data_IF_807907012004
#
_entry.id   IF_807907012004
#
_cell.length_a   1.000
_cell.length_b   1.000
_cell.length_c   1.000
_cell.angle_alpha   90.00
_cell.angle_beta   90.00
_cell.angle_gamma   90.00
#
_symmetry.space_group_name_H-M   'P 1'
#
loop_
_entity.id
_entity.type
_entity.pdbx_description
1 polymer ?
#
# COMPACT_ATOMS: atom_id res chain seq x y z
N UNK A 1 4.27 14.10 -13.51
CA UNK A 1 5.10 15.35 -12.93
C UNK A 1 5.34 14.65 -11.58
N UNK A 2 6.93 14.75 -11.31
CA UNK A 2 7.21 14.75 -9.85
C UNK A 2 7.17 15.35 -8.76
N UNK A 3 6.72 15.10 -7.81
CA UNK A 3 6.62 16.27 -6.39
C UNK A 3 7.99 16.42 -5.97
N UNK A 4 8.18 17.71 -5.67
CA UNK A 4 9.34 18.29 -5.31
C UNK A 4 9.97 17.48 -4.43
N UNK A 5 11.32 17.28 -3.78
CA UNK A 5 12.36 16.24 -3.04
C UNK A 5 11.26 16.75 -1.58
N UNK A 6 11.57 17.90 -1.03
CA UNK A 6 11.13 18.35 -0.11
C UNK A 6 9.60 17.38 0.39
N UNK A 7 8.58 17.77 -0.32
CA UNK A 7 7.40 16.83 -0.08
C UNK A 7 7.60 14.89 -0.07
N UNK A 8 8.28 15.12 -1.10
CA UNK A 8 8.74 13.10 -0.71
C UNK A 8 9.61 13.23 0.64
N UNK A 9 9.92 13.58 1.40
CA UNK A 9 10.76 13.99 2.76
C UNK A 9 9.87 13.94 3.61
N UNK A 10 9.09 14.86 3.52
CA UNK A 10 8.10 14.74 4.29
C UNK A 10 6.64 13.53 4.56
N UNK A 11 6.40 13.40 3.41
CA UNK A 11 5.51 12.51 2.98
C UNK A 11 5.98 10.75 3.75
N UNK A 12 7.70 10.78 3.39
CA UNK A 12 7.98 9.35 4.33
C UNK A 12 8.53 9.57 5.66
N UNK A 13 8.67 10.75 6.13
CA UNK A 13 8.85 11.00 7.57
C UNK A 13 7.18 10.73 7.86
N UNK A 14 6.21 10.94 7.77
CA UNK A 14 4.99 10.35 8.23
C UNK A 14 4.66 9.43 8.05
N UNK A 15 5.20 8.21 6.98
CA UNK A 15 5.02 6.94 7.09
C UNK A 15 5.90 6.06 7.55
N UNK A 16 7.43 6.56 8.06
CA UNK A 16 7.82 6.24 8.98
C UNK A 16 6.99 6.32 10.21
N UNK A 17 6.78 7.40 10.93
CA UNK A 17 6.37 7.75 12.19
C UNK A 17 5.24 6.92 12.27
N UNK A 18 4.38 6.04 11.45
CA UNK A 18 2.96 5.41 11.45
C UNK A 18 3.34 4.09 11.86
N UNK A 19 3.08 3.52 13.01
CA UNK A 19 2.97 2.18 13.73
C UNK A 19 1.88 0.96 12.92
N UNK A 20 0.56 2.15 11.84
CA UNK A 20 -0.31 1.04 11.76
C UNK A 20 -0.53 1.39 10.00
N UNK A 21 0.13 1.18 8.98
CA UNK A 21 0.12 2.33 8.04
C UNK A 21 -0.87 1.60 6.90
N UNK A 22 -1.71 1.76 6.44
CA UNK A 22 -2.66 1.28 5.23
C UNK A 22 -2.55 2.26 4.32
N UNK A 23 -2.25 0.88 2.74
CA UNK A 23 -2.38 1.87 1.42
C UNK A 23 -3.29 1.25 1.32
N UNK A 24 -4.79 2.59 0.42
CA UNK A 24 -5.94 2.64 -0.67
C UNK A 24 -4.87 2.61 -2.24
N UNK A 25 -4.97 1.72 -3.21
CA UNK A 25 -5.25 2.01 -4.15
C UNK A 25 -5.99 2.03 -5.02
N UNK A 26 -6.09 2.60 -6.21
CA UNK A 26 -7.09 3.13 -7.00
C UNK A 26 -6.51 2.95 -8.69
N UNK A 27 -7.11 3.24 -9.66
CA UNK A 27 -6.76 2.79 -10.75
C UNK A 27 -5.10 3.41 -11.60
N UNK A 28 -5.31 4.84 -10.81
CA UNK A 28 -4.19 5.75 -11.19
C UNK A 28 -3.11 4.94 -10.57
N UNK A 29 -2.80 3.89 -9.62
CA UNK A 29 -1.47 3.10 -9.87
C UNK A 29 -1.15 1.85 -10.24
N UNK A 30 -2.12 1.99 -11.42
CA UNK A 30 -2.17 0.85 -12.37
C UNK A 30 -0.49 0.84 -12.79
N UNK A 31 0.25 1.64 -12.65
CA UNK A 31 1.47 1.88 -13.71
C UNK A 31 2.76 2.00 -12.38
N UNK A 32 2.38 1.63 -11.52
CA UNK A 32 3.07 1.54 -10.14
C UNK A 32 3.22 0.58 -9.38
N UNK A 33 2.54 -0.50 -9.47
CA UNK A 33 2.26 -1.95 -8.84
C UNK A 33 3.57 -2.22 -7.88
N UNK A 34 4.54 -1.86 -8.74
CA UNK A 34 5.71 -2.59 -8.11
C UNK A 34 6.07 -1.71 -7.16
N UNK A 35 6.52 -0.27 -7.23
CA UNK A 35 6.69 0.21 -5.96
C UNK A 35 5.42 0.34 -5.03
N UNK A 36 4.16 0.07 -5.14
CA UNK A 36 2.95 0.23 -4.43
C UNK A 36 3.74 -1.04 -3.39
N UNK A 37 3.94 -2.68 -3.94
CA UNK A 37 4.37 -3.50 -3.28
C UNK A 37 5.78 -3.39 -2.34
N UNK A 38 6.55 -2.31 -2.95
CA UNK A 38 7.62 -2.38 -2.42
C UNK A 38 7.20 -1.58 -1.02
N UNK A 39 6.64 -0.63 -1.35
CA UNK A 39 5.91 0.46 0.06
C UNK A 39 5.50 -0.28 1.10
N UNK A 40 4.44 -1.17 0.64
CA UNK A 40 3.72 -1.99 1.30
C UNK A 40 4.78 -3.25 2.29
N UNK A 41 5.52 -3.66 1.45
CA UNK A 41 6.61 -4.68 2.38
C UNK A 41 7.42 -3.69 3.19
N UNK A 42 7.97 -2.61 2.92
CA UNK A 42 8.69 -1.63 3.54
C UNK A 42 8.20 -1.40 4.87
N UNK A 43 7.13 -0.92 5.01
CA UNK A 43 5.79 -0.48 5.71
C UNK A 43 5.17 -1.62 6.78
N UNK A 44 5.36 -2.73 6.29
CA UNK A 44 4.48 -3.99 6.57
C UNK A 44 2.81 -3.09 6.64
N UNK A 45 2.49 -2.24 5.49
CA UNK A 45 1.10 -1.46 5.39
C UNK A 45 0.42 -2.84 4.89
N UNK A 46 -0.98 -2.87 4.94
CA UNK A 46 -1.70 -3.57 4.38
C UNK A 46 -2.33 -2.32 3.12
N UNK A 47 -2.99 -3.46 2.27
CA UNK A 47 -3.16 -2.50 0.41
C UNK A 47 -4.71 -3.18 0.81
N UNK A 48 -5.38 -1.86 0.76
CA UNK A 48 -6.55 -1.42 0.10
C UNK A 48 -7.14 -1.12 -1.61
N UNK A 49 -7.84 -2.02 -2.15
CA UNK A 49 -7.96 -1.68 -3.63
C UNK A 49 -9.28 -0.93 -3.66
N UNK A 50 -9.55 -0.09 -4.17
CA UNK A 50 -10.61 0.25 -4.70
C UNK A 50 -11.88 -0.53 -6.07
N UNK A 51 -12.80 -0.07 -5.86
CA UNK A 51 -13.69 -0.89 -7.28
C UNK A 51 -12.58 -0.61 -8.55
N UNK A 52 -12.29 0.39 -8.83
CA UNK A 52 -11.42 0.26 -10.21
C UNK A 52 -10.22 0.42 -9.99
N UNK A 53 -9.18 0.28 -8.73
CA UNK A 53 -8.19 0.01 -8.82
C UNK A 53 -7.64 -2.06 -8.54
N UNK A 54 -8.46 -2.98 -8.93
CA UNK A 54 -8.90 -4.03 -9.00
C UNK A 54 -7.59 -4.73 -9.88
N UNK A 55 -7.41 -3.91 -10.74
CA UNK A 55 -6.35 -4.98 -11.66
C UNK A 55 -4.89 -4.43 -11.34
N UNK A 56 -4.67 -3.40 -10.37
CA UNK A 56 -3.28 -2.73 -10.17
C UNK A 56 -2.74 -3.77 -9.43
N UNK A 57 -3.29 -4.52 -8.29
CA UNK A 57 -2.31 -5.72 -7.40
C UNK A 57 -3.19 -6.80 -7.56
N UNK A 58 -2.69 -8.10 -7.55
CA UNK A 58 -2.90 -9.60 -7.26
C UNK A 58 -4.01 -9.49 -6.04
N UNK A 59 -4.97 -10.46 -6.32
CA UNK A 59 -5.56 -10.69 -4.36
C UNK A 59 -5.29 -11.71 -3.93
N UNK A 60 -4.27 -12.48 -4.49
CA UNK A 60 -3.18 -13.73 -3.80
C UNK A 60 -2.28 -12.92 -2.90
N UNK A 61 -1.75 -11.71 -3.00
CA UNK A 61 -0.60 -10.82 -2.09
C UNK A 61 -0.78 -11.22 -0.35
N UNK A 62 -0.19 -11.35 0.47
CA UNK A 62 -0.43 -11.56 1.89
C UNK A 62 -0.87 -10.31 2.65
N UNK A 63 -0.74 -8.83 1.92
CA UNK A 63 -1.21 -8.16 2.47
C UNK A 63 -2.39 -7.37 1.75
N UNK A 64 -2.95 -8.12 0.97
CA UNK A 64 -3.84 -7.34 0.10
C UNK A 64 -5.32 -7.71 1.11
N UNK A 65 -5.97 -6.86 1.09
CA UNK A 65 -7.66 -6.76 1.82
C UNK A 65 -8.46 -7.61 1.42
N UNK A 66 -8.31 -8.38 -0.02
CA UNK A 66 -9.59 -8.85 -0.77
C UNK A 66 -10.26 -8.07 -1.35
N UNK A 67 -11.53 -7.83 -2.06
CA UNK A 67 -12.18 -7.40 -2.83
C UNK A 67 -13.52 -6.32 -2.11
N UNK A 68 -13.13 -6.38 -1.04
CA UNK A 68 -13.63 -5.52 0.07
C UNK A 68 -13.63 -5.66 1.93
N UNK A 69 -12.47 -4.66 2.04
CA UNK A 69 -12.34 -4.07 3.02
C UNK A 69 -12.37 -5.24 4.47
N UNK A 70 -11.95 -6.06 4.49
CA UNK A 70 -11.69 -7.28 5.12
C UNK A 70 -10.24 -7.12 5.61
N UNK A 71 -9.66 -6.55 6.76
CA UNK A 71 -8.02 -6.34 7.09
C UNK A 71 -7.63 -7.92 7.77
N UNK A 72 -7.10 -8.71 7.23
CA UNK A 72 -6.44 -10.43 8.09
C UNK A 72 -4.94 -9.45 8.59
N UNK A 73 -4.48 -9.71 9.30
CA UNK A 73 -3.17 -9.07 9.93
C UNK A 73 -2.43 -10.55 9.31
N UNK A 74 -0.92 -10.40 9.32
CA UNK A 74 0.15 -11.52 8.21
C UNK A 74 0.06 -12.42 10.32
N UNK A 75 0.38 -13.76 10.23
CA UNK A 75 0.42 -14.48 11.17
C UNK A 75 1.51 -13.80 12.12
N UNK A 76 1.10 -13.39 13.38
CA UNK A 76 2.36 -12.88 14.55
C UNK A 76 3.17 -14.00 14.48
N UNK A 77 4.74 -13.40 14.00
CA UNK A 77 5.90 -14.27 14.23
C UNK A 77 6.21 -14.66 15.71
N UNK A 78 6.07 -15.57 16.37
CA UNK A 78 6.79 -16.10 17.26
C UNK A 78 8.40 -16.16 17.65
#
# INVERSE_FOLDING_TARGET
MIPPKTELEKAAQILNSGDKVAIVVGQGAAEAADEVVQAAELLGAGVAKSSLGRAVLPDDLPYVTGRSGCWVPPPARR
#
